data_IF_095231175267
#
_entry.id   IF_095231175267
#
_cell.length_a   1.000
_cell.length_b   1.000
_cell.length_c   1.000
_cell.angle_alpha   90.00
_cell.angle_beta   90.00
_cell.angle_gamma   90.00
#
_symmetry.space_group_name_H-M   'P 1'
#
loop_
_entity.id
_entity.type
_entity.pdbx_description
1 polymer ?
#
# COMPACT_ATOMS: atom_id res chain seq x y z
N UNK A 1 50.45 -22.74 -23.63
CA UNK A 1 49.99 -23.96 -23.21
C UNK A 1 48.69 -23.90 -23.68
N UNK A 2 47.82 -25.02 -23.75
CA UNK A 2 46.56 -24.43 -25.05
C UNK A 2 45.38 -24.34 -24.03
N UNK A 3 44.85 -23.46 -24.39
CA UNK A 3 43.47 -23.55 -24.39
C UNK A 3 42.45 -25.14 -23.90
N UNK A 4 42.59 -25.33 -22.73
CA UNK A 4 41.45 -26.28 -22.32
C UNK A 4 39.91 -26.38 -22.93
N UNK A 5 39.03 -27.15 -23.47
CA UNK A 5 38.14 -26.67 -23.33
C UNK A 5 36.60 -26.53 -22.40
N UNK A 6 37.38 -26.85 -21.19
CA UNK A 6 37.07 -26.58 -20.05
C UNK A 6 37.32 -24.99 -19.58
N UNK A 7 38.14 -24.54 -19.99
CA UNK A 7 38.47 -22.97 -20.05
C UNK A 7 37.88 -22.36 -20.41
N UNK A 8 37.57 -22.38 -21.81
CA UNK A 8 36.63 -21.98 -22.05
C UNK A 8 34.98 -21.79 -22.29
N UNK A 9 34.86 -22.86 -21.53
CA UNK A 9 33.34 -22.94 -20.68
C UNK A 9 33.22 -22.35 -19.45
N UNK A 10 34.40 -21.94 -18.72
CA UNK A 10 34.35 -21.18 -17.95
C UNK A 10 34.36 -20.17 -17.92
N UNK A 11 35.02 -19.62 -18.79
CA UNK A 11 34.69 -17.64 -19.55
C UNK A 11 33.96 -17.75 -19.80
N UNK A 12 32.62 -18.61 -20.28
CA UNK A 12 31.63 -18.00 -20.96
C UNK A 12 30.53 -18.00 -20.13
N UNK A 13 30.78 -18.55 -18.93
CA UNK A 13 30.00 -18.58 -17.67
C UNK A 13 30.46 -17.77 -16.73
N UNK A 14 30.98 -17.40 -16.98
CA UNK A 14 31.98 -16.09 -15.73
C UNK A 14 31.40 -14.57 -16.60
N UNK A 15 31.39 -14.87 -17.84
CA UNK A 15 30.58 -13.87 -18.64
C UNK A 15 29.19 -13.82 -18.41
N UNK A 16 28.58 -14.78 -18.70
CA UNK A 16 26.96 -14.82 -18.18
C UNK A 16 26.67 -14.37 -16.78
N UNK A 17 27.33 -14.80 -16.15
CA UNK A 17 27.06 -14.16 -14.58
C UNK A 17 27.10 -12.86 -14.41
N UNK A 18 28.54 -11.94 -14.69
CA UNK A 18 28.53 -10.86 -14.78
C UNK A 18 27.68 -9.81 -15.58
N UNK A 19 26.88 -10.31 -16.70
CA UNK A 19 25.98 -10.10 -17.46
C UNK A 19 24.49 -10.13 -16.37
N UNK A 20 24.18 -11.00 -16.25
CA UNK A 20 22.92 -10.75 -14.72
C UNK A 20 23.01 -9.91 -13.73
N UNK A 21 24.59 -10.24 -13.15
CA UNK A 21 24.36 -9.36 -11.71
C UNK A 21 24.68 -7.95 -12.34
N UNK A 22 24.86 -7.78 -13.19
CA UNK A 22 24.39 -5.90 -14.06
C UNK A 22 23.35 -5.79 -14.09
N UNK A 23 22.40 -6.47 -15.33
CA UNK A 23 20.95 -6.67 -15.19
C UNK A 23 20.30 -6.75 -14.17
N UNK A 24 20.57 -7.45 -13.09
CA UNK A 24 20.12 -7.39 -11.56
C UNK A 24 20.52 -5.94 -11.07
N UNK A 25 21.21 -5.20 -11.02
CA UNK A 25 21.88 -3.85 -10.22
C UNK A 25 21.14 -3.10 -11.24
N UNK A 26 21.39 -2.89 -12.24
CA UNK A 26 20.69 -1.90 -12.72
C UNK A 26 18.99 -1.66 -12.90
N UNK A 27 18.56 -2.99 -12.35
CA UNK A 27 16.45 -2.91 -12.08
C UNK A 27 16.59 -2.49 -10.79
N UNK A 28 17.34 -3.09 -9.89
CA UNK A 28 16.97 -2.71 -8.39
C UNK A 28 17.63 -1.18 -8.44
N UNK A 29 18.46 -0.35 -9.12
CA UNK A 29 18.91 1.22 -8.90
C UNK A 29 17.86 1.82 -9.38
N UNK A 30 16.89 1.09 -10.17
CA UNK A 30 15.18 2.01 -11.06
C UNK A 30 14.62 1.94 -10.08
N UNK A 31 14.55 0.49 -9.23
CA UNK A 31 13.36 0.68 -8.51
C UNK A 31 13.77 1.33 -7.39
N UNK A 32 14.81 1.36 -6.75
CA UNK A 32 15.06 2.39 -5.64
C UNK A 32 15.05 4.05 -6.00
N UNK A 33 14.89 4.48 -7.59
CA UNK A 33 13.83 5.39 -7.81
C UNK A 33 12.59 5.78 -7.48
N UNK A 34 12.65 6.44 -6.45
CA UNK A 34 11.18 6.61 -5.82
C UNK A 34 9.89 7.07 -6.65
N UNK A 35 9.01 6.07 -6.91
CA UNK A 35 7.69 6.60 -7.81
C UNK A 35 6.78 7.57 -7.48
N UNK A 36 6.47 8.75 -8.60
CA UNK A 36 5.91 10.29 -8.60
C UNK A 36 4.84 9.54 -7.43
N UNK A 37 4.52 10.24 -6.40
CA UNK A 37 3.08 10.59 -5.81
C UNK A 37 2.17 10.14 -6.92
N UNK A 38 1.16 9.32 -6.57
CA UNK A 38 0.19 8.72 -7.44
C UNK A 38 -0.89 10.06 -7.00
N UNK A 39 -1.10 11.55 -7.87
CA UNK A 39 -1.92 12.42 -7.89
C UNK A 39 -3.51 12.16 -7.85
N UNK A 40 -3.58 10.72 -8.20
CA UNK A 40 -4.93 10.09 -8.63
C UNK A 40 -5.84 10.33 -6.88
N UNK A 41 -6.72 11.03 -6.99
CA UNK A 41 -7.67 11.26 -6.06
C UNK A 41 -8.11 10.14 -5.38
N UNK A 42 -7.89 9.92 -4.20
CA UNK A 42 -8.90 8.80 -3.92
C UNK A 42 -9.71 8.60 -3.91
N UNK A 43 -10.80 7.59 -4.77
CA UNK A 43 -12.18 7.10 -4.89
C UNK A 43 -12.99 6.84 -3.55
N UNK A 44 -13.84 7.10 -3.38
CA UNK A 44 -14.93 6.44 -2.28
C UNK A 44 -15.04 5.66 -2.21
N UNK A 45 -15.00 4.46 -1.62
CA UNK A 45 -14.84 3.07 -1.24
C UNK A 45 -16.51 2.36 -0.92
N UNK A 46 -17.70 3.15 -1.20
CA UNK A 46 -18.71 2.96 -1.65
C UNK A 46 -18.69 2.23 -2.70
N UNK A 47 -19.40 1.24 -2.99
CA UNK A 47 -19.12 0.33 -4.23
C UNK A 47 -20.51 1.21 -5.74
N UNK A 48 -19.60 1.61 -6.79
CA UNK A 48 -20.31 2.40 -7.65
C UNK A 48 -20.82 4.06 -7.67
N UNK A 49 -19.44 4.29 -6.66
CA UNK A 49 -19.28 5.55 -6.30
C UNK A 49 -17.85 5.88 -6.66
N UNK A 50 -17.51 6.79 -7.94
CA UNK A 50 -16.50 6.79 -8.39
C UNK A 50 -15.78 8.65 -7.78
N UNK A 51 -16.58 9.11 -6.76
CA UNK A 51 -16.96 10.75 -6.18
C UNK A 51 -15.30 10.65 -5.83
N UNK A 52 -14.71 11.59 -5.42
CA UNK A 52 -13.19 11.65 -4.52
C UNK A 52 -13.83 11.51 -3.08
N UNK A 53 -12.81 11.22 -2.53
CA UNK A 53 -12.78 10.42 -1.01
C UNK A 53 -12.63 12.11 -0.23
N UNK A 54 -13.40 12.20 0.48
CA UNK A 54 -13.32 14.10 1.21
C UNK A 54 -13.08 13.50 2.50
N UNK A 55 -13.27 12.55 3.11
CA UNK A 55 -12.90 11.96 4.49
C UNK A 55 -12.62 10.49 4.86
N UNK A 56 -11.81 10.58 5.89
CA UNK A 56 -11.42 8.92 6.37
C UNK A 56 -12.58 9.18 7.49
N UNK A 57 -13.21 8.03 7.63
CA UNK A 57 -13.68 6.98 8.55
C UNK A 57 -12.97 6.01 9.52
N UNK A 58 -12.92 6.14 10.47
CA UNK A 58 -11.98 5.26 11.43
C UNK A 58 -13.05 4.41 12.68
N UNK A 59 -13.46 3.21 13.26
CA UNK A 59 -13.71 2.71 13.77
C UNK A 59 -13.02 2.08 14.68
N UNK A 60 -12.78 1.81 15.46
CA UNK A 60 -12.15 0.99 16.88
C UNK A 60 -12.74 0.45 17.55
N UNK A 61 -13.04 -1.11 17.49
CA UNK A 61 -13.88 -1.87 18.24
C UNK A 61 -13.09 -3.02 18.64
N UNK A 62 -13.91 -3.57 19.46
CA UNK A 62 -13.28 -5.54 20.12
C UNK A 62 -13.88 -6.41 19.25
N UNK A 63 -12.54 -7.23 18.37
CA UNK A 63 -12.98 -8.36 17.36
C UNK A 63 -14.08 -9.45 18.53
N UNK A 64 -14.70 -10.32 17.77
CA UNK A 64 -15.44 -11.24 18.29
C UNK A 64 -14.57 -12.54 18.37
N UNK A 65 -13.41 -12.70 17.53
CA UNK A 65 -12.26 -13.54 17.91
C UNK A 65 -11.61 -13.60 19.24
N UNK A 66 -11.90 -12.64 20.36
CA UNK A 66 -10.83 -12.31 21.03
C UNK A 66 -9.29 -12.42 21.11
N UNK A 67 -9.33 -11.98 19.56
CA UNK A 67 -7.28 -11.15 19.29
C UNK A 67 -7.48 -10.27 20.08
N UNK A 68 -8.01 -9.21 19.88
CA UNK A 68 -8.07 -7.93 20.13
C UNK A 68 -9.12 -6.99 19.90
N UNK A 69 -8.93 -5.72 20.14
CA UNK A 69 -9.27 -4.14 19.15
C UNK A 69 -8.74 -4.12 17.92
N UNK A 70 -9.85 -3.76 16.94
CA UNK A 70 -9.61 -3.81 15.46
C UNK A 70 -9.35 -2.63 15.29
N UNK A 71 -9.20 -1.96 13.44
CA UNK A 71 -9.65 -0.86 13.44
C UNK A 71 -10.00 -0.42 12.11
N UNK A 72 -10.90 -0.15 11.38
CA UNK A 72 -11.84 -0.16 10.74
C UNK A 72 -11.66 0.93 9.93
N UNK A 73 -11.42 1.03 8.69
CA UNK A 73 -11.28 2.93 7.75
C UNK A 73 -11.73 2.43 6.37
N UNK A 74 -12.60 3.90 6.71
CA UNK A 74 -13.11 3.76 5.19
C UNK A 74 -13.16 5.19 4.59
N UNK A 75 -12.15 5.25 3.32
CA UNK A 75 -12.23 7.05 2.49
C UNK A 75 -13.58 7.10 1.71
N UNK A 76 -14.39 8.22 2.36
CA UNK A 76 -15.64 8.19 1.91
C UNK A 76 -15.94 10.03 1.19
N UNK A 77 -16.54 9.98 0.30
CA UNK A 77 -17.25 11.06 -0.38
C UNK A 77 -17.64 12.08 0.89
N UNK A 78 -17.87 13.14 1.12
CA UNK A 78 -18.93 14.06 1.94
C UNK A 78 -20.54 13.45 1.87
N UNK A 79 -21.29 12.97 0.75
CA UNK A 79 -22.45 12.29 0.71
C UNK A 79 -22.71 11.22 1.89
N UNK A 80 -21.38 9.87 1.58
CA UNK A 80 -20.93 9.01 1.78
C UNK A 80 -21.26 9.23 3.40
N UNK A 81 -20.10 10.02 3.77
CA UNK A 81 -19.57 10.11 5.07
C UNK A 81 -20.97 10.75 5.80
N UNK A 82 -21.88 11.61 5.18
CA UNK A 82 -23.29 11.85 6.44
C UNK A 82 -24.02 10.75 6.54
N UNK A 83 -24.03 9.73 5.73
CA UNK A 83 -24.79 8.61 6.25
C UNK A 83 -23.71 7.98 7.23
N UNK A 84 -22.95 7.61 7.20
CA UNK A 84 -22.11 6.61 8.05
C UNK A 84 -22.52 6.69 9.55
N UNK A 85 -22.42 5.89 9.83
CA UNK A 85 -23.02 5.93 11.88
C UNK A 85 -22.16 4.85 12.09
N UNK A 86 -21.56 4.50 13.72
CA UNK A 86 -21.15 3.49 14.17
C UNK A 86 -21.62 2.41 14.14
N UNK A 87 -21.35 1.47 14.16
CA UNK A 87 -21.87 0.37 13.52
C UNK A 87 -21.63 -1.21 14.63
N UNK A 88 -20.48 -0.69 15.59
CA UNK A 88 -19.90 -1.93 16.43
C UNK A 88 -19.85 -1.57 17.69
N UNK A 89 -20.83 -0.70 18.28
CA UNK A 89 -21.40 -0.35 19.66
C UNK A 89 -21.33 -1.34 20.18
N UNK A 90 -21.86 -2.55 19.84
CA UNK A 90 -22.17 -3.35 20.71
C UNK A 90 -20.88 -4.10 21.23
N UNK A 91 -19.66 -4.01 20.40
CA UNK A 91 -18.34 -3.95 20.68
C UNK A 91 -17.40 -3.24 21.38
N UNK A 92 -18.32 -2.03 21.86
CA UNK A 92 -17.44 -0.81 22.81
C UNK A 92 -16.65 -1.33 23.94
N UNK A 93 -15.46 -0.94 23.94
CA UNK A 93 -14.49 -1.17 25.03
C UNK A 93 -13.94 0.04 25.08
N UNK A 94 -12.75 -0.03 26.76
CA UNK A 94 -12.82 1.35 27.05
C UNK A 94 -11.61 2.56 25.92
N UNK A 95 -11.04 1.86 24.85
CA UNK A 95 -10.80 2.45 23.30
C UNK A 95 -11.41 2.93 22.60
N UNK A 96 -12.79 2.65 22.46
CA UNK A 96 -13.72 2.84 21.54
C UNK A 96 -13.46 3.93 20.79
N UNK A 97 -13.43 4.13 19.42
CA UNK A 97 -13.28 5.36 18.94
C UNK A 97 -14.17 5.18 17.85
N UNK A 98 -14.95 6.34 17.51
CA UNK A 98 -15.33 6.29 16.01
C UNK A 98 -14.73 7.90 15.10
N UNK A 99 -13.83 7.88 14.70
CA UNK A 99 -13.46 9.03 13.99
C UNK A 99 -13.69 9.63 12.96
N UNK A 100 -13.85 10.71 12.36
CA UNK A 100 -14.55 11.35 10.68
C UNK A 100 -13.41 12.22 10.88
N UNK A 101 -12.62 12.03 10.21
CA UNK A 101 -11.13 13.22 9.61
C UNK A 101 -10.92 13.78 7.93
N UNK A 102 -11.28 15.03 7.91
CA UNK A 102 -10.83 15.35 6.49
C UNK A 102 -9.92 14.59 5.71
N UNK A 103 -9.61 13.88 4.97
CA UNK A 103 -8.69 13.56 4.03
C UNK A 103 -7.79 15.25 3.62
N UNK A 104 -7.14 15.48 3.56
CA UNK A 104 -6.34 16.68 2.94
C UNK A 104 -6.57 16.14 1.48
N UNK A 105 -6.69 16.92 0.47
CA UNK A 105 -6.43 16.76 -0.53
C UNK A 105 -4.60 17.01 -1.12
N UNK A 106 -4.07 16.40 -1.08
CA UNK A 106 -2.26 15.96 -0.83
C UNK A 106 -1.92 17.59 -0.81
N UNK A 107 -1.30 17.98 0.23
CA UNK A 107 -1.13 19.07 0.51
C UNK A 107 0.14 18.97 -0.21
N UNK A 108 0.79 19.29 -1.05
CA UNK A 108 1.68 19.53 -1.47
C UNK A 108 2.86 20.50 -0.88
N UNK A 109 3.77 19.63 -0.32
CA UNK A 109 4.94 20.71 0.66
C UNK A 109 6.18 20.44 0.03
#
# INVERSE_FOLDING_TARGET
>A
MPDTKSGRDKQAHDQERRRIERDVSEAVDRADESEPPDDTPVECYRRSCTEPAAFSVTERYQEDTGKGAVEATALLCEIHTGEEAPTNLDKAYSDYVFRVEPVAAASDD
#
